data_IF_411196608941
#
_entry.id   IF_411196608941
#
_cell.length_a   1.000
_cell.length_b   1.000
_cell.length_c   1.000
_cell.angle_alpha   90.00
_cell.angle_beta   90.00
_cell.angle_gamma   90.00
#
_symmetry.space_group_name_H-M   'P 1'
#
loop_
_entity.id
_entity.type
_entity.pdbx_description
1 polymer ?
#
# COMPACT_ATOMS: atom_id res chain seq x y z
N UNK A 1 -22.57 14.91 -24.60
CA UNK A 1 -22.67 13.81 -23.39
C UNK A 1 -20.77 13.40 -23.58
N UNK A 2 -20.22 13.56 -22.45
CA UNK A 2 -19.13 12.64 -22.17
C UNK A 2 -19.17 11.52 -21.30
N UNK A 3 -19.44 10.51 -22.37
CA UNK A 3 -19.33 8.88 -21.92
C UNK A 3 -17.99 8.83 -21.06
N UNK A 4 -17.94 8.34 -19.75
CA UNK A 4 -16.66 8.55 -19.12
C UNK A 4 -16.97 6.95 -19.24
N UNK A 5 -15.42 6.35 -19.66
CA UNK A 5 -14.99 4.99 -20.19
C UNK A 5 -14.15 4.54 -18.82
N UNK A 6 -15.67 4.37 -17.66
CA UNK A 6 -14.85 3.90 -16.39
C UNK A 6 -15.06 2.03 -16.64
N UNK A 7 -13.60 2.24 -16.56
CA UNK A 7 -13.44 0.41 -16.24
C UNK A 7 -13.06 0.24 -14.69
N UNK A 8 -14.11 -0.49 -14.64
CA UNK A 8 -13.67 -1.12 -12.91
C UNK A 8 -12.45 -2.28 -13.04
N UNK A 9 -11.74 -1.96 -11.93
CA UNK A 9 -10.87 -3.38 -11.52
C UNK A 9 -11.14 -3.84 -10.15
N UNK A 10 -11.39 -5.31 -10.50
CA UNK A 10 -11.93 -6.62 -9.29
C UNK A 10 -10.27 -6.06 -8.76
N UNK A 11 -10.58 -6.33 -7.37
CA UNK A 11 -9.32 -6.12 -6.30
C UNK A 11 -8.39 -7.09 -6.31
N UNK A 12 -7.01 -7.75 -6.21
CA UNK A 12 -6.96 -8.68 -5.54
C UNK A 12 -7.76 -9.66 -4.66
N UNK A 13 -7.79 -11.13 -5.38
CA UNK A 13 -8.30 -12.26 -4.23
C UNK A 13 -7.83 -12.28 -3.16
N UNK A 14 -6.69 -12.25 -2.07
CA UNK A 14 -6.65 -11.82 -0.95
C UNK A 14 -6.80 -10.73 -0.16
N UNK A 15 -7.44 -9.36 -1.20
CA UNK A 15 -7.34 -8.48 -0.22
C UNK A 15 -8.76 -7.90 0.58
N UNK A 16 -9.01 -7.39 1.66
CA UNK A 16 -9.76 -7.02 2.16
C UNK A 16 -10.98 -7.83 2.69
N UNK A 17 -10.15 -9.17 3.00
CA UNK A 17 -11.54 -10.23 3.05
C UNK A 17 -11.15 -10.56 4.96
N UNK A 18 -12.39 -10.75 5.30
CA UNK A 18 -12.77 -10.90 6.86
C UNK A 18 -12.37 -9.85 7.73
N UNK A 19 -11.31 -9.70 8.78
CA UNK A 19 -11.21 -8.83 9.89
C UNK A 19 -10.53 -8.12 9.17
N UNK A 20 -9.69 -8.20 7.87
CA UNK A 20 -8.61 -7.51 7.43
C UNK A 20 -9.34 -6.66 6.66
N UNK A 21 -10.79 -6.71 6.28
CA UNK A 21 -11.41 -5.52 5.63
C UNK A 21 -11.92 -4.34 6.02
N UNK A 22 -10.93 -3.96 7.59
CA UNK A 22 -11.28 -1.99 7.50
C UNK A 22 -10.21 -1.15 6.25
N UNK A 23 -11.53 -0.41 5.84
CA UNK A 23 -11.53 0.46 5.11
C UNK A 23 -10.20 1.03 5.36
N UNK A 24 -9.91 1.74 6.38
CA UNK A 24 -9.14 2.78 7.14
C UNK A 24 -7.46 1.94 7.03
N UNK A 25 -7.02 1.05 6.19
CA UNK A 25 -6.22 0.70 6.25
C UNK A 25 -5.55 0.60 4.64
N UNK A 26 -6.34 1.37 3.62
CA UNK A 26 -6.11 0.37 2.21
C UNK A 26 -5.34 2.05 1.92
N UNK A 27 -4.62 2.31 0.78
CA UNK A 27 -4.53 3.06 0.32
C UNK A 27 -4.07 2.85 -1.28
N UNK A 28 -4.24 3.71 -1.92
CA UNK A 28 -4.09 3.38 -3.89
C UNK A 28 -3.57 4.31 -4.25
N UNK A 29 -2.85 4.20 -5.43
CA UNK A 29 -2.19 5.43 -5.91
C UNK A 29 -1.17 4.85 -7.74
N UNK A 30 -1.44 6.16 -8.03
CA UNK A 30 -1.02 5.50 -9.98
C UNK A 30 0.63 6.29 -8.99
N UNK A 31 1.57 5.41 -9.46
CA UNK A 31 3.31 5.59 -9.32
C UNK A 31 3.80 5.35 -10.40
N UNK A 32 4.49 6.25 -10.82
CA UNK A 32 4.98 5.99 -12.63
C UNK A 32 4.20 5.24 -13.39
N UNK A 33 2.69 5.80 -13.49
CA UNK A 33 2.08 5.03 -14.76
C UNK A 33 1.40 3.74 -13.92
N UNK A 34 1.75 3.51 -13.29
CA UNK A 34 1.32 1.62 -13.39
C UNK A 34 0.50 2.15 -11.58
N UNK A 35 -0.92 1.24 -11.62
CA UNK A 35 -1.64 1.72 -10.45
C UNK A 35 -1.38 0.27 -9.29
N UNK A 36 -0.90 1.32 -8.06
CA UNK A 36 -0.79 0.42 -7.37
C UNK A 36 -1.64 0.12 -5.97
N UNK A 37 -1.98 -0.52 -4.71
CA UNK A 37 -2.70 -0.88 -3.93
C UNK A 37 -2.13 -1.43 -3.19
N UNK A 38 -2.54 -0.84 -1.64
CA UNK A 38 -1.88 -1.05 -0.62
C UNK A 38 -2.60 -1.46 0.43
N UNK A 39 -2.04 -2.18 1.20
CA UNK A 39 -3.18 -2.86 2.45
C UNK A 39 -1.98 -3.27 3.71
N UNK A 40 -2.53 -2.04 4.32
CA UNK A 40 -1.94 -2.46 5.88
C UNK A 40 -3.14 -3.09 7.03
N UNK A 41 -2.61 -3.72 7.58
CA UNK A 41 -3.91 -4.33 8.76
C UNK A 41 -2.60 -5.04 9.65
N UNK A 42 -2.78 -5.31 10.97
CA UNK A 42 -2.65 -5.73 12.15
C UNK A 42 -2.83 -7.10 12.64
N UNK A 43 -1.78 -8.08 12.60
CA UNK A 43 -2.12 -9.13 13.03
C UNK A 43 -1.36 -9.27 14.54
N UNK A 44 -2.27 -9.72 15.41
CA UNK A 44 -1.83 -9.44 17.14
C UNK A 44 -1.30 -8.51 17.40
N UNK A 45 0.05 -8.87 17.65
CA UNK A 45 0.80 -7.22 18.17
C UNK A 45 2.09 -6.70 16.68
N UNK A 46 1.77 -7.10 15.28
CA UNK A 46 2.55 -7.09 14.52
C UNK A 46 1.85 -6.67 12.99
N UNK A 47 2.36 -5.40 12.22
CA UNK A 47 1.83 -4.88 10.86
C UNK A 47 2.00 -5.82 9.70
N UNK A 48 1.04 -5.85 8.77
CA UNK A 48 1.76 -7.04 7.78
C UNK A 48 1.09 -5.81 6.85
N UNK A 49 2.02 -5.25 6.05
CA UNK A 49 1.67 -4.23 4.75
C UNK A 49 1.91 -5.24 3.54
N UNK A 50 0.98 -5.36 2.65
CA UNK A 50 0.60 -5.88 1.28
C UNK A 50 0.44 -4.63 0.64
N UNK A 51 1.63 -4.72 -0.84
CA UNK A 51 1.26 -4.06 -2.05
C UNK A 51 1.53 -5.01 -3.25
N UNK A 52 0.39 -4.58 -4.33
CA UNK A 52 0.24 -5.23 -5.56
C UNK A 52 -0.37 -4.17 -6.39
N UNK A 53 0.56 -4.48 -7.52
CA UNK A 53 0.65 -3.98 -8.88
C UNK A 53 -0.13 -4.28 -9.98
N UNK A 54 -0.93 -3.42 -10.27
CA UNK A 54 -1.65 -3.84 -11.51
C UNK A 54 -0.61 -4.27 -12.70
N UNK A 55 -1.13 -5.34 -12.77
CA UNK A 55 -0.20 -5.38 -14.78
C UNK A 55 -0.72 -5.41 -15.82
N UNK A 56 -0.44 -4.20 -16.13
CA UNK A 56 -0.88 -3.75 -17.89
C UNK A 56 -0.43 -4.79 -19.18
N UNK A 57 0.62 -5.65 -18.95
CA UNK A 57 1.33 -6.72 -19.95
C UNK A 57 0.54 -7.87 -20.21
N UNK A 58 -0.61 -7.97 -19.62
CA UNK A 58 -1.33 -9.06 -19.97
C UNK A 58 -2.50 -9.12 -21.42
N UNK A 59 -1.84 -9.38 -22.03
CA UNK A 59 -2.40 -9.80 -23.50
C UNK A 59 -4.07 -10.04 -23.58
N UNK A 60 -4.09 -11.03 -22.35
CA UNK A 60 -5.72 -11.70 -22.66
C UNK A 60 -6.84 -10.98 -22.56
N UNK A 61 -6.52 -9.65 -21.84
CA UNK A 61 -7.49 -8.64 -20.80
C UNK A 61 -8.30 -9.26 -19.75
N UNK A 62 -7.22 -10.05 -18.74
CA UNK A 62 -7.22 -10.38 -17.53
C UNK A 62 -6.67 -9.53 -16.87
N UNK A 63 -6.98 -8.82 -16.16
CA UNK A 63 -6.61 -7.50 -15.01
C UNK A 63 -6.27 -8.96 -13.91
N UNK A 64 -4.76 -8.61 -14.02
CA UNK A 64 -3.78 -9.41 -12.73
C UNK A 64 -3.30 -8.43 -11.68
N UNK A 65 -3.79 -8.66 -11.25
CA UNK A 65 -2.52 -8.26 -9.68
C UNK A 65 -1.58 -8.83 -8.89
N UNK A 66 -0.53 -8.15 -9.55
CA UNK A 66 0.85 -8.72 -9.00
C UNK A 66 1.19 -8.61 -7.68
N UNK A 67 1.37 -9.55 -6.76
CA UNK A 67 2.04 -9.04 -5.26
C UNK A 67 3.58 -9.00 -5.54
N UNK A 68 3.59 -7.53 -5.42
CA UNK A 68 4.99 -6.82 -5.24
C UNK A 68 5.65 -6.49 -3.96
N UNK A 69 5.19 -6.33 -2.78
CA UNK A 69 5.53 -6.25 -1.26
C UNK A 69 4.97 -6.68 -0.66
N UNK A 70 5.47 -7.92 0.44
CA UNK A 70 4.65 -8.75 1.61
C UNK A 70 5.57 -8.37 2.58
N UNK A 71 5.36 -7.93 3.55
CA UNK A 71 6.53 -7.46 5.01
C UNK A 71 5.45 -7.50 6.28
N UNK A 72 6.26 -8.06 7.32
CA UNK A 72 5.74 -7.47 8.95
C UNK A 72 6.63 -6.53 9.00
N UNK A 73 5.99 -5.74 9.91
CA UNK A 73 6.46 -4.55 10.19
C UNK A 73 6.66 -4.69 11.63
N UNK A 74 7.67 -4.73 12.36
CA UNK A 74 7.84 -4.26 13.75
C UNK A 74 7.68 -3.17 14.00
N UNK A 75 6.82 -2.88 14.88
CA UNK A 75 6.82 -1.46 15.46
C UNK A 75 6.29 -1.36 17.32
N UNK A 76 7.20 -0.11 17.50
CA UNK A 76 7.49 -0.11 18.74
C UNK A 76 5.93 0.68 19.66
N UNK A 77 5.20 -0.52 20.10
CA UNK A 77 3.83 -0.47 20.99
C UNK A 77 2.98 0.75 20.12
N UNK A 78 2.68 0.62 19.01
CA UNK A 78 2.06 1.67 18.35
C UNK A 78 0.81 0.82 17.80
N UNK A 79 -0.88 1.24 17.95
CA UNK A 79 -2.05 0.62 17.31
C UNK A 79 -1.96 1.75 16.08
N UNK A 80 -1.37 2.79 15.72
CA UNK A 80 -2.20 3.50 14.60
C UNK A 80 -0.98 3.97 13.76
N UNK A 81 -0.82 2.91 12.58
CA UNK A 81 -0.37 2.47 11.33
C UNK A 81 -1.13 2.79 10.25
N UNK A 82 -0.32 3.33 9.04
CA UNK A 82 -1.62 3.73 8.10
C UNK A 82 -0.48 4.47 7.06
N UNK A 83 -0.81 3.78 5.62
CA UNK A 83 -0.46 3.84 4.48
C UNK A 83 -0.91 5.02 3.85
N UNK A 84 -0.20 6.63 4.25
CA UNK A 84 -0.94 8.18 3.28
C UNK A 84 -1.02 8.06 2.02
N UNK A 85 -0.20 8.10 1.32
CA UNK A 85 0.06 8.06 -0.55
C UNK A 85 1.59 7.32 -0.21
N UNK A 86 1.49 6.89 -2.01
CA UNK A 86 2.46 6.58 -2.64
C UNK A 86 3.40 7.27 -2.71
N UNK A 87 4.34 7.37 -3.13
CA UNK A 87 5.58 8.24 -3.61
C UNK A 87 5.07 8.78 -4.90
N UNK A 88 5.20 9.57 -5.36
CA UNK A 88 4.45 9.62 -6.87
C UNK A 88 5.72 9.48 -8.20
N UNK A 89 7.06 9.81 -7.51
CA UNK A 89 8.15 9.63 -8.47
C UNK A 89 9.51 8.44 -8.37
N UNK A 90 8.81 8.21 -6.95
CA UNK A 90 10.04 6.68 -6.37
C UNK A 90 8.93 5.54 -6.11
N UNK A 91 9.01 4.79 -7.31
CA UNK A 91 8.42 3.30 -6.86
C UNK A 91 8.79 2.58 -5.71
N UNK A 92 9.71 2.85 -4.78
CA UNK A 92 10.10 1.74 -4.11
C UNK A 92 9.81 2.70 -2.61
N UNK A 93 9.06 3.89 -2.59
CA UNK A 93 8.61 4.78 -1.63
C UNK A 93 7.20 5.20 -1.11
N UNK A 94 6.49 4.98 0.01
CA UNK A 94 5.42 5.65 0.58
C UNK A 94 5.46 6.26 1.79
N UNK A 95 4.53 7.06 1.46
CA UNK A 95 4.46 7.39 3.02
C UNK A 95 3.40 7.40 3.87
N UNK A 96 4.07 7.10 5.17
CA UNK A 96 2.94 6.58 5.98
C UNK A 96 2.80 7.27 7.17
N UNK A 97 1.71 6.80 8.01
CA UNK A 97 1.78 7.48 9.32
C UNK A 97 1.66 6.47 10.23
N UNK A 98 2.64 6.77 11.83
CA UNK A 98 2.63 6.65 12.85
C UNK A 98 2.11 7.17 13.83
N UNK A 99 1.08 7.03 14.69
CA UNK A 99 0.19 8.18 15.62
C UNK A 99 0.62 9.83 14.97
N UNK A 100 0.92 10.55 15.52
CA UNK A 100 1.35 11.68 15.07
C UNK A 100 2.54 11.93 13.94
N UNK A 101 3.44 11.15 13.62
CA UNK A 101 4.71 11.19 12.90
C UNK A 101 4.46 10.76 11.54
N UNK A 102 4.55 11.88 10.74
CA UNK A 102 4.88 11.11 8.93
C UNK A 102 6.16 10.55 8.66
N UNK A 103 6.47 9.03 7.86
CA UNK A 103 7.69 8.88 7.60
C UNK A 103 7.88 8.03 6.19
N UNK A 104 8.72 8.40 5.55
CA UNK A 104 8.84 7.32 4.29
C UNK A 104 9.44 5.80 4.69
N UNK A 105 8.75 5.14 4.02
CA UNK A 105 8.76 3.85 4.11
C UNK A 105 9.65 3.11 3.05
N UNK A 106 10.67 2.67 2.70
CA UNK A 106 11.47 2.32 1.39
C UNK A 106 10.72 0.70 1.33
N UNK A 107 10.36 0.55 0.15
CA UNK A 107 10.12 -0.86 0.05
C UNK A 107 11.02 -1.62 -0.60
N UNK A 108 11.17 -3.23 -0.03
CA UNK A 108 12.31 -3.77 -0.32
C UNK A 108 13.39 -3.32 1.15
N UNK A 109 13.28 -2.08 2.02
CA UNK A 109 14.07 -2.49 3.26
C UNK A 109 13.35 -2.57 4.50
N UNK A 110 13.59 -3.66 4.84
CA UNK A 110 12.18 -3.96 5.84
C UNK A 110 12.51 -3.75 7.45
N UNK A 111 13.09 -2.36 7.49
CA UNK A 111 13.25 -1.84 8.97
C UNK A 111 12.86 -0.13 8.51
N UNK A 112 11.90 0.31 9.52
CA UNK A 112 11.81 1.89 9.47
C UNK A 112 12.89 2.58 9.53
N UNK A 113 13.13 3.31 8.94
CA UNK A 113 14.45 4.80 9.09
C UNK A 113 13.44 5.57 9.77
N UNK A 114 13.23 6.25 11.25
CA UNK A 114 12.57 7.17 12.04
C UNK A 114 13.36 8.45 11.10
N UNK A 115 13.06 9.51 10.24
CA UNK A 115 13.33 10.86 9.77
C UNK A 115 12.78 11.80 10.81
N UNK A 116 13.41 11.93 11.83
CA UNK A 116 13.74 13.04 12.74
C UNK A 116 13.92 14.22 12.02
N UNK A 117 13.23 15.03 11.60
CA UNK A 117 14.06 16.67 11.28
C UNK A 117 14.61 17.28 12.55
N UNK A 118 16.01 17.60 12.47
CA UNK A 118 16.90 18.04 13.21
C UNK A 118 16.23 19.15 13.57
N UNK A 119 15.96 19.70 14.83
CA UNK A 119 15.78 21.27 15.46
C UNK A 119 16.64 21.76 15.31
#
# INVERSE_FOLDING_TARGET
MVVHDARFFDLPLDFGRGWQACPDHVCSGVVRGRLRLSHLFKTNQEFVLKIWELNHNNNNNDQEWLLVHNVTLETEETDRLFVAAFHPYNEDVICMFNDHDVYKYKIGQGKFKNIRPNS
#
